data_IF_605613807101
#
_entry.id   IF_605613807101
#
_cell.length_a   1.000
_cell.length_b   1.000
_cell.length_c   1.000
_cell.angle_alpha   90.00
_cell.angle_beta   90.00
_cell.angle_gamma   90.00
#
_symmetry.space_group_name_H-M   'P 1'
#
loop_
_entity.id
_entity.type
_entity.pdbx_description
1 polymer ?
#
# COMPACT_ATOMS: atom_id res chain seq x y z
N UNK A 1 -6.56 15.91 -3.37
CA UNK A 1 -5.06 15.62 -3.54
C UNK A 1 -4.92 14.98 -4.72
N UNK A 2 -3.75 15.94 -5.65
CA UNK A 2 -4.07 15.71 -6.91
C UNK A 2 -1.67 15.53 -7.12
N UNK A 3 -2.10 13.71 -6.36
CA UNK A 3 -0.31 13.90 -6.50
C UNK A 3 0.38 12.39 -7.29
N UNK A 4 1.44 12.24 -7.41
CA UNK A 4 1.90 11.40 -7.50
C UNK A 4 2.30 9.86 -7.39
N UNK A 5 2.41 9.80 -5.97
CA UNK A 5 3.05 9.13 -5.01
C UNK A 5 2.47 9.80 -3.55
N UNK A 6 3.10 9.27 -2.44
CA UNK A 6 2.69 9.54 -0.83
C UNK A 6 3.35 10.79 -0.90
N UNK A 7 2.65 11.73 0.15
CA UNK A 7 3.25 12.97 0.23
C UNK A 7 2.74 13.06 2.07
N UNK A 8 3.67 13.46 3.12
CA UNK A 8 3.78 14.05 3.46
C UNK A 8 2.25 15.41 4.26
N UNK A 9 1.49 14.95 5.25
CA UNK A 9 0.09 15.51 5.32
C UNK A 9 0.75 16.15 6.94
N UNK A 10 0.99 17.50 7.25
CA UNK A 10 1.02 18.11 8.56
C UNK A 10 0.50 18.49 9.04
N UNK A 11 -0.90 19.22 7.72
CA UNK A 11 -1.95 19.64 7.90
C UNK A 11 -2.90 18.84 7.69
N UNK A 12 -3.13 17.38 8.17
CA UNK A 12 -3.90 16.65 8.18
C UNK A 12 -5.03 16.91 9.14
N UNK A 13 -4.39 17.08 10.65
CA UNK A 13 -5.76 17.82 11.20
C UNK A 13 -6.23 19.27 11.11
N UNK A 14 -6.20 19.70 10.60
CA UNK A 14 -6.62 21.06 9.97
C UNK A 14 -7.87 20.83 8.89
N UNK A 15 -7.97 19.56 8.65
CA UNK A 15 -9.43 19.40 7.55
C UNK A 15 -9.94 17.93 7.88
N UNK A 16 -11.24 18.42 7.70
CA UNK A 16 -12.25 17.06 7.66
C UNK A 16 -11.96 16.02 6.99
N UNK A 17 -11.94 16.39 5.58
CA UNK A 17 -11.50 15.31 4.85
C UNK A 17 -10.50 15.29 3.76
N UNK A 18 -10.11 14.27 3.33
CA UNK A 18 -8.86 14.09 2.31
C UNK A 18 -9.40 13.26 1.61
N UNK A 19 -9.62 13.44 0.04
CA UNK A 19 -9.44 12.86 -1.22
C UNK A 19 -8.49 12.77 -2.19
N UNK A 20 -7.51 11.62 -1.97
CA UNK A 20 -6.57 11.33 -3.00
C UNK A 20 -7.20 10.90 -4.08
N UNK A 21 -6.92 11.71 -5.58
CA UNK A 21 -7.09 11.55 -6.88
C UNK A 21 -6.06 11.16 -7.48
N UNK A 22 -4.92 10.90 -7.25
CA UNK A 22 -3.65 10.83 -8.16
C UNK A 22 -3.72 12.09 -8.98
N UNK A 23 -3.12 11.74 -11.00
CA UNK A 23 -3.95 11.89 -11.89
C UNK A 23 -4.39 11.09 -12.71
N UNK A 24 -6.11 11.67 -12.54
CA UNK A 24 -7.11 11.16 -13.06
C UNK A 24 -7.39 11.33 -14.55
N UNK A 25 -6.31 12.09 -15.49
CA UNK A 25 -6.67 12.32 -16.78
C UNK A 25 -7.64 13.43 -17.02
N UNK A 26 -8.40 13.03 -18.31
CA UNK A 26 -8.96 14.35 -19.01
C UNK A 26 -10.46 14.39 -18.56
N UNK A 27 -10.60 13.25 -17.47
CA UNK A 27 -11.67 13.25 -17.30
C UNK A 27 -12.36 13.43 -15.70
N UNK A 28 -10.98 14.15 -14.99
CA UNK A 28 -11.10 14.87 -13.77
C UNK A 28 -12.15 15.41 -13.16
N UNK A 29 -12.52 16.56 -14.21
CA UNK A 29 -13.53 17.16 -13.17
C UNK A 29 -14.81 16.52 -13.42
N UNK A 30 -15.74 15.56 -14.04
CA UNK A 30 -16.86 15.11 -13.90
C UNK A 30 -16.69 14.20 -12.92
N UNK A 31 -15.51 13.20 -12.74
CA UNK A 31 -15.29 12.48 -11.76
C UNK A 31 -14.93 12.54 -10.30
N UNK A 32 -14.47 14.00 -10.34
CA UNK A 32 -14.75 14.65 -9.05
C UNK A 32 -16.01 15.10 -8.22
N UNK A 33 -16.51 15.75 -9.20
CA UNK A 33 -17.67 16.04 -9.11
C UNK A 33 -18.56 14.98 -8.50
N UNK A 34 -18.31 13.70 -9.31
CA UNK A 34 -19.33 12.72 -9.05
C UNK A 34 -19.59 12.08 -7.66
N UNK A 35 -18.03 12.40 -7.25
CA UNK A 35 -17.51 11.33 -6.02
C UNK A 35 -17.77 12.86 -4.39
N UNK A 36 -17.73 14.03 -5.00
CA UNK A 36 -17.76 15.19 -3.86
C UNK A 36 -19.24 15.00 -3.59
N UNK A 37 -20.02 14.79 -4.61
CA UNK A 37 -21.71 15.12 -4.38
C UNK A 37 -22.17 13.41 -3.86
N UNK A 38 -21.18 12.44 -3.50
CA UNK A 38 -21.87 11.41 -3.34
C UNK A 38 -23.15 10.49 -4.39
N UNK A 39 -22.89 10.97 -6.05
CA UNK A 39 -23.17 10.47 -7.16
C UNK A 39 -22.40 8.98 -7.40
N UNK A 40 -20.86 8.93 -7.20
CA UNK A 40 -20.11 8.22 -6.95
C UNK A 40 -19.54 7.59 -5.66
N UNK A 41 -19.79 6.63 -4.93
CA UNK A 41 -18.93 6.60 -3.87
C UNK A 41 -18.26 6.08 -3.76
N UNK A 42 -16.77 6.40 -3.21
CA UNK A 42 -15.53 6.34 -3.29
C UNK A 42 -15.20 4.89 -2.96
N UNK A 43 -14.42 3.87 -3.14
CA UNK A 43 -14.01 2.60 -3.73
C UNK A 43 -12.15 2.47 -3.43
N UNK A 44 -11.82 3.37 -4.25
CA UNK A 44 -10.25 3.20 -4.16
C UNK A 44 -9.61 2.77 -3.04
N UNK A 45 -8.79 1.98 -3.17
CA UNK A 45 -7.51 1.43 -1.79
C UNK A 45 -6.35 1.82 -2.34
N UNK A 46 -5.56 2.42 -1.12
CA UNK A 46 -4.20 2.64 -1.52
C UNK A 46 -3.19 1.30 -1.78
N UNK A 47 -2.85 1.53 -3.03
CA UNK A 47 -1.85 0.42 -3.70
C UNK A 47 0.14 0.14 -3.22
N UNK A 48 0.13 1.60 -1.89
CA UNK A 48 0.89 1.59 -1.35
C UNK A 48 1.12 2.25 -0.13
N UNK A 49 1.98 2.20 0.80
CA UNK A 49 1.84 2.70 2.27
C UNK A 49 2.26 4.23 1.99
N UNK A 50 1.36 5.03 2.89
CA UNK A 50 1.92 6.57 3.45
C UNK A 50 2.69 6.53 4.35
N UNK A 51 4.11 6.81 4.50
CA UNK A 51 4.67 7.28 5.59
C UNK A 51 4.37 8.72 6.43
N UNK A 52 4.67 8.81 7.40
CA UNK A 52 4.23 9.36 8.40
C UNK A 52 5.67 11.08 7.72
N UNK A 53 6.61 9.92 7.85
CA UNK A 53 7.71 11.26 7.38
C UNK A 53 8.61 10.08 6.42
N UNK A 54 9.61 10.78 5.62
CA UNK A 54 10.59 10.30 5.13
C UNK A 54 11.58 9.37 5.94
N UNK A 55 11.64 9.62 7.10
CA UNK A 55 12.45 8.46 8.34
C UNK A 55 11.61 7.19 8.52
N UNK A 56 10.33 7.24 8.09
CA UNK A 56 9.69 5.79 8.55
C UNK A 56 9.78 4.62 7.33
N UNK A 57 10.70 5.22 6.27
CA UNK A 57 10.66 4.37 4.64
C UNK A 57 12.10 3.51 4.94
N UNK A 58 12.28 2.26 4.10
CA UNK A 58 13.29 0.94 4.39
C UNK A 58 14.61 1.57 3.65
N UNK A 59 14.28 2.68 2.76
CA UNK A 59 15.53 3.27 2.10
C UNK A 59 15.92 4.69 2.79
N UNK A 60 16.90 4.71 4.03
CA UNK A 60 17.29 5.42 5.08
C UNK A 60 19.16 5.76 4.61
N UNK A 61 19.31 5.42 3.93
CA UNK A 61 21.12 5.57 3.43
C UNK A 61 21.28 6.17 2.07
N UNK A 62 22.06 6.72 1.72
CA UNK A 62 23.01 6.55 0.61
C UNK A 62 23.02 5.77 -0.75
N UNK A 63 23.21 4.75 0.14
CA UNK A 63 24.08 3.02 -0.06
C UNK A 63 22.29 2.82 -0.65
N UNK A 64 21.19 2.81 -0.29
CA UNK A 64 19.66 2.22 -0.12
C UNK A 64 19.42 3.04 -1.20
N UNK A 65 19.16 4.50 -1.49
CA UNK A 65 18.66 5.44 -1.92
C UNK A 65 19.11 6.93 -1.74
N UNK A 66 20.09 7.55 -3.33
CA UNK A 66 19.77 7.19 -4.44
C UNK A 66 20.87 5.66 -5.17
N UNK A 67 21.81 5.12 -3.72
CA UNK A 67 22.73 4.38 -4.32
C UNK A 67 24.39 5.28 -4.21
N UNK A 68 25.21 4.33 -3.96
CA UNK A 68 26.39 5.33 -4.11
C UNK A 68 27.42 4.70 -5.32
N UNK A 69 28.80 5.73 -5.43
CA UNK A 69 29.41 5.27 -6.17
C UNK A 69 30.53 4.62 -5.38
N UNK A 70 31.74 3.51 -5.99
CA UNK A 70 33.07 3.31 -5.32
C UNK A 70 33.64 3.91 -4.39
N UNK A 71 33.64 5.29 -4.19
CA UNK A 71 34.09 6.35 -3.60
C UNK A 71 33.34 6.83 -2.41
N UNK A 72 32.04 5.83 -2.44
CA UNK A 72 30.77 6.41 -1.23
C UNK A 72 30.00 7.62 -1.70
N UNK A 73 30.59 8.61 -2.61
CA UNK A 73 29.62 9.70 -3.27
C UNK A 73 28.26 9.07 -4.00
N UNK A 74 27.30 10.31 -4.04
CA UNK A 74 26.30 9.73 -4.75
C UNK A 74 26.13 10.42 -5.97
N UNK A 75 27.40 10.93 -6.48
CA UNK A 75 27.33 12.06 -7.80
C UNK A 75 28.87 11.06 -8.54
N UNK A 76 28.66 10.90 -9.61
CA UNK A 76 29.64 10.35 -10.27
C UNK A 76 30.81 10.71 -10.43
N UNK A 77 32.23 10.33 -10.47
CA UNK A 77 33.25 10.45 -10.21
C UNK A 77 33.78 11.49 -11.57
N UNK A 78 33.89 12.08 -11.82
CA UNK A 78 34.49 12.81 -12.92
C UNK A 78 35.45 12.31 -13.79
N UNK A 79 34.98 11.90 -14.95
CA UNK A 79 36.12 10.97 -15.97
C UNK A 79 35.76 9.57 -15.83
N UNK A 80 35.15 9.07 -15.15
CA UNK A 80 34.27 7.68 -15.11
C UNK A 80 33.00 7.16 -15.79
N UNK A 81 33.26 5.92 -15.80
CA UNK A 81 32.10 4.68 -16.65
C UNK A 81 31.49 4.43 -15.42
N UNK A 82 31.36 4.77 -14.70
CA UNK A 82 30.88 3.95 -13.13
C UNK A 82 29.15 3.75 -13.15
N UNK A 83 28.75 2.84 -12.31
CA UNK A 83 27.65 2.47 -12.30
C UNK A 83 26.88 2.77 -11.28
N UNK A 84 26.49 3.50 -10.45
CA UNK A 84 26.05 3.91 -9.15
C UNK A 84 25.19 2.27 -8.91
N UNK A 85 25.84 1.90 -7.44
CA UNK A 85 25.46 0.72 -6.96
C UNK A 85 24.55 0.84 -6.14
N UNK A 86 23.11 0.01 -5.77
CA UNK A 86 22.29 0.07 -4.95
C UNK A 86 21.98 -1.20 -4.00
N UNK A 87 22.35 -0.99 -2.45
CA UNK A 87 22.12 -1.49 -1.91
C UNK A 87 20.64 -2.11 -1.04
N UNK A 88 20.10 -3.04 -1.25
CA UNK A 88 18.65 -3.83 -1.31
C UNK A 88 18.43 -4.37 0.25
N UNK A 89 19.52 -3.36 1.59
CA UNK A 89 19.58 -4.25 2.71
C UNK A 89 18.26 -4.33 3.11
N UNK A 90 17.23 -3.43 3.12
CA UNK A 90 15.78 -3.94 3.23
C UNK A 90 15.80 -5.59 3.04
N UNK A 91 16.03 -5.73 1.79
CA UNK A 91 15.60 -7.22 1.19
C UNK A 91 14.08 -7.37 1.21
N UNK A 92 13.12 -8.43 1.70
CA UNK A 92 12.01 -8.23 1.61
C UNK A 92 10.89 -7.62 2.05
N UNK A 93 11.77 -6.60 3.00
CA UNK A 93 10.73 -5.68 4.05
C UNK A 93 10.47 -4.30 2.90
N UNK A 94 9.75 -4.10 1.75
CA UNK A 94 9.32 -3.12 1.28
C UNK A 94 7.86 -3.13 1.13
N UNK A 95 7.61 -1.73 1.00
CA UNK A 95 6.37 -0.85 1.68
C UNK A 95 5.40 -1.73 2.97
N UNK A 96 4.80 -2.04 2.71
CA UNK A 96 3.22 -2.31 4.36
C UNK A 96 4.81 -3.51 5.24
N UNK A 97 5.20 -4.01 4.30
CA UNK A 97 6.40 -5.33 4.81
C UNK A 97 7.45 -4.45 5.46
N UNK A 98 8.16 -3.78 5.42
CA UNK A 98 8.58 -2.39 6.28
C UNK A 98 7.95 -2.48 7.49
N UNK A 99 6.77 -1.80 7.48
CA UNK A 99 6.01 -1.44 8.78
C UNK A 99 5.75 -2.26 9.28
N UNK A 100 5.34 -3.29 9.06
CA UNK A 100 5.19 -4.44 9.66
C UNK A 100 6.27 -5.25 10.41
N UNK A 101 7.07 -5.31 10.04
CA UNK A 101 8.49 -5.77 10.55
C UNK A 101 9.32 -4.59 11.42
N UNK A 102 9.10 -3.21 11.41
CA UNK A 102 9.45 -2.66 12.40
C UNK A 102 8.98 -1.70 12.58
N UNK A 103 7.51 -2.58 13.22
CA UNK A 103 6.71 -1.92 14.12
C UNK A 103 5.99 -0.30 13.72
N UNK A 104 6.18 0.36 12.85
CA UNK A 104 5.90 1.30 12.59
C UNK A 104 4.70 1.47 12.16
N UNK A 105 3.63 2.64 12.64
CA UNK A 105 2.30 3.11 12.33
C UNK A 105 2.54 4.33 10.96
N UNK A 106 1.90 3.52 9.90
CA UNK A 106 2.00 4.47 8.96
C UNK A 106 1.32 6.13 8.84
N UNK A 107 1.05 6.96 7.77
CA UNK A 107 0.04 7.58 8.07
C UNK A 107 -1.39 7.06 7.21
N UNK A 108 -1.19 6.58 6.36
CA UNK A 108 -2.03 5.87 5.56
C UNK A 108 -1.66 4.28 5.47
N UNK A 109 -2.36 3.04 5.74
CA UNK A 109 -1.36 1.88 5.68
C UNK A 109 -2.23 1.21 4.11
N UNK A 110 -1.08 0.51 3.85
CA UNK A 110 -1.87 -0.14 2.34
C UNK A 110 -3.11 -0.90 2.31
N UNK A 111 -3.44 -0.71 1.47
CA UNK A 111 -5.45 -1.40 1.28
C UNK A 111 -5.95 -0.25 1.95
N UNK A 112 -5.56 0.68 2.61
CA UNK A 112 -6.48 1.63 3.33
C UNK A 112 -7.16 2.48 2.19
N UNK A 113 -8.63 2.77 2.43
CA UNK A 113 -9.53 3.74 1.75
C UNK A 113 -10.88 3.61 2.13
N UNK A 114 -11.40 4.48 2.63
CA UNK A 114 -12.62 4.85 3.11
C UNK A 114 -14.13 4.65 2.17
N UNK A 115 -15.32 4.49 2.65
CA UNK A 115 -16.65 4.76 1.82
C UNK A 115 -17.99 5.77 2.29
N UNK A 116 -17.99 6.13 2.09
CA UNK A 116 -19.53 6.94 1.85
C UNK A 116 -20.71 5.63 2.89
N UNK A 117 -20.27 4.06 2.69
CA UNK A 117 -20.97 3.39 3.58
C UNK A 117 -20.24 2.62 4.12
N UNK A 118 -21.10 1.47 5.36
CA UNK A 118 -20.27 1.00 6.04
C UNK A 118 -20.38 -0.72 5.34
N UNK A 119 -19.64 -1.12 5.49
CA UNK A 119 -19.32 -3.02 5.54
C UNK A 119 -18.94 -3.55 6.92
N UNK A 120 -19.64 -4.83 6.76
CA UNK A 120 -20.06 -5.56 7.96
C UNK A 120 -18.88 -7.34 7.05
N UNK A 121 -18.05 -7.90 7.48
CA UNK A 121 -17.76 -9.23 7.36
C UNK A 121 -18.24 -9.95 8.11
N UNK A 122 -18.55 -11.59 7.70
CA UNK A 122 -18.78 -12.65 8.66
C UNK A 122 -18.62 -13.62 7.94
N UNK A 123 -18.21 -14.62 8.92
CA UNK A 123 -18.56 -16.18 8.30
C UNK A 123 -17.37 -16.47 7.63
N UNK A 124 -15.97 -15.80 8.00
CA UNK A 124 -15.04 -16.50 6.90
C UNK A 124 -14.66 -18.11 7.62
N UNK A 125 -14.70 -18.58 6.43
CA UNK A 125 -13.75 -19.92 6.32
C UNK A 125 -12.54 -20.25 5.28
N UNK A 126 -11.86 -21.10 5.81
CA UNK A 126 -10.63 -21.24 4.93
C UNK A 126 -11.00 -22.69 4.98
N UNK A 127 -10.71 -23.31 3.74
CA UNK A 127 -11.17 -24.81 3.11
C UNK A 127 -9.74 -25.02 2.78
N UNK A 128 -9.01 -25.96 2.97
CA UNK A 128 -8.06 -26.75 2.48
C UNK A 128 -8.35 -27.50 0.73
N UNK A 129 -7.32 -26.75 -0.02
CA UNK A 129 -8.39 -28.20 -1.29
C UNK A 129 -6.57 -28.41 -2.01
N UNK A 130 -7.23 -29.68 -2.49
CA UNK A 130 -5.81 -30.41 -3.51
C UNK A 130 -6.59 -30.41 -4.80
N UNK A 131 -5.82 -29.29 -5.98
CA UNK A 131 -6.45 -29.76 -7.20
C UNK A 131 -6.11 -30.66 -7.79
N UNK A 132 -6.48 -31.37 -8.91
CA UNK A 132 -6.15 -32.16 -9.78
C UNK A 132 -5.26 -32.92 -9.83
N UNK A 133 -3.50 -31.83 -10.09
CA UNK A 133 -2.45 -31.97 -9.87
C UNK A 133 -1.44 -32.69 -8.81
N UNK A 134 -2.47 -32.72 -7.37
CA UNK A 134 -1.47 -32.81 -6.23
C UNK A 134 -1.33 -31.10 -5.55
N UNK A 135 -1.54 -30.42 -5.98
CA UNK A 135 -0.66 -29.21 -5.50
C UNK A 135 -2.17 -28.66 -4.51
N UNK A 136 -1.72 -28.55 -3.12
CA UNK A 136 -2.16 -27.48 -1.89
C UNK A 136 -2.99 -26.28 -2.53
N UNK A 137 -3.91 -25.81 -2.39
CA UNK A 137 -4.55 -24.81 -2.21
C UNK A 137 -5.10 -24.01 -1.35
N UNK A 138 -5.91 -23.37 -0.88
CA UNK A 138 -6.50 -22.36 0.09
C UNK A 138 -8.05 -21.79 -0.46
N UNK A 139 -9.16 -22.77 -0.21
CA UNK A 139 -10.26 -21.65 -0.83
C UNK A 139 -10.57 -20.32 0.90
N UNK A 140 -10.62 -19.31 0.59
CA UNK A 140 -11.25 -18.68 1.57
C UNK A 140 -12.31 -18.02 1.02
N UNK A 141 -13.66 -17.98 1.83
CA UNK A 141 -15.18 -17.68 2.35
C UNK A 141 -15.32 -16.68 2.66
N UNK A 142 -15.53 -15.28 2.78
CA UNK A 142 -16.28 -14.54 3.98
C UNK A 142 -17.73 -13.70 2.98
N UNK A 143 -18.55 -13.61 3.70
CA UNK A 143 -19.80 -12.44 3.68
C UNK A 143 -19.58 -11.41 3.64
N UNK A 144 -19.54 -10.67 3.12
CA UNK A 144 -18.92 -8.99 3.20
C UNK A 144 -21.07 -8.54 2.79
N UNK A 145 -21.46 -7.86 3.92
CA UNK A 145 -22.85 -7.44 4.13
C UNK A 145 -22.80 -5.64 3.81
N UNK A 146 -23.21 -4.83 2.46
CA UNK A 146 -23.49 -3.33 3.17
C UNK A 146 -24.59 -3.27 4.23
N UNK A 147 -24.20 -2.24 5.23
CA UNK A 147 -24.64 -1.76 6.56
C UNK A 147 -25.01 -0.49 6.60
N UNK A 148 -25.19 0.57 5.40
CA UNK A 148 -24.83 1.68 5.28
C UNK A 148 -26.24 1.87 4.46
N UNK A 149 -26.69 3.30 4.25
CA UNK A 149 -27.31 3.80 3.51
C UNK A 149 -27.66 4.12 2.12
N UNK A 150 -25.76 3.67 1.79
CA UNK A 150 -26.07 4.22 0.14
C UNK A 150 -25.16 2.84 -0.16
N UNK A 151 -25.20 2.24 -1.71
CA UNK A 151 -24.70 1.59 -2.45
C UNK A 151 -23.52 1.93 -2.23
N UNK A 152 -22.42 0.39 -2.32
CA UNK A 152 -20.75 0.72 -2.20
C UNK A 152 -20.14 -0.46 -3.16
N UNK A 153 -18.69 0.10 -3.24
CA UNK A 153 -18.03 -1.27 -3.48
C UNK A 153 -17.13 -1.35 -2.50
N UNK A 154 -16.70 -3.00 -1.82
CA UNK A 154 -15.43 -3.07 -1.02
C UNK A 154 -14.85 -3.62 -1.65
N UNK A 155 -13.64 -3.55 -1.11
CA UNK A 155 -12.64 -4.70 -1.83
C UNK A 155 -11.68 -5.70 -0.37
N UNK A 156 -12.36 -6.60 -0.06
CA UNK A 156 -11.71 -7.87 0.22
C UNK A 156 -10.60 -7.94 -0.37
N UNK A 157 -9.43 -8.14 1.18
CA UNK A 157 -8.31 -7.78 1.04
C UNK A 157 -7.95 -9.39 1.81
N UNK A 158 -7.10 -10.74 1.40
CA UNK A 158 -6.68 -11.33 2.43
C UNK A 158 -5.41 -11.94 2.62
N UNK A 159 -4.94 -11.98 3.66
CA UNK A 159 -3.30 -11.51 3.86
C UNK A 159 -3.21 -12.75 4.91
N UNK A 160 -1.58 -13.46 4.14
CA UNK A 160 -1.33 -15.01 4.53
C UNK A 160 -0.34 -14.47 5.41
N UNK A 161 0.18 -15.13 6.49
CA UNK A 161 1.45 -15.77 6.69
C UNK A 161 2.22 -16.91 6.79
N UNK A 162 3.12 -16.87 6.45
CA UNK A 162 4.00 -18.22 5.93
C UNK A 162 4.51 -18.60 6.95
N UNK A 163 5.07 -19.89 6.94
CA UNK A 163 5.72 -20.31 8.27
C UNK A 163 6.75 -19.61 9.12
N UNK A 164 7.25 -19.78 9.99
CA UNK A 164 8.54 -19.11 10.47
C UNK A 164 9.64 -19.87 9.74
N UNK A 165 9.88 -20.78 9.31
CA UNK A 165 10.77 -22.02 8.48
C UNK A 165 10.44 -21.28 6.71
N UNK A 166 9.99 -20.34 6.74
CA UNK A 166 10.02 -20.02 5.08
C UNK A 166 10.99 -18.49 5.06
N UNK A 167 11.30 -17.67 6.46
CA UNK A 167 11.99 -17.14 7.03
C UNK A 167 11.40 -15.38 6.13
N UNK A 168 10.08 -15.95 6.20
CA UNK A 168 9.88 -14.36 5.72
C UNK A 168 8.06 -13.71 6.32
N UNK A 169 8.94 -13.10 7.41
CA UNK A 169 7.86 -12.49 8.35
C UNK A 169 6.92 -11.87 8.17
N UNK A 170 6.48 -11.31 7.05
CA UNK A 170 5.70 -9.95 7.17
C UNK A 170 4.23 -10.72 6.27
N UNK A 171 3.27 -10.56 6.73
CA UNK A 171 2.04 -11.04 6.31
C UNK A 171 2.14 -10.65 4.25
N UNK A 172 1.40 -11.41 3.43
CA UNK A 172 1.71 -11.49 2.27
C UNK A 172 -0.45 -10.98 1.56
N UNK A 173 -0.47 -10.38 1.22
CA UNK A 173 -1.17 -10.13 -0.22
C UNK A 173 -1.97 -11.35 -0.91
#
# INVERSE_FOLDING_TARGET
>A
MQTGSAVEMPWLKKVDAVLETWYPGEQQGPALVNVLFGAVNPSGKLPMTFPKSLADVPTQSDAQYPGIFSDGSTTRPAGTSEIRQVDYSEELKVGYRWYEAEDIDPLFEFGYGLSYTSFKYSGLTATPLVNSRGKRDLRLTVRVTNTGRVSGTETVQAYVQLPSAAKEPAKRL
#
